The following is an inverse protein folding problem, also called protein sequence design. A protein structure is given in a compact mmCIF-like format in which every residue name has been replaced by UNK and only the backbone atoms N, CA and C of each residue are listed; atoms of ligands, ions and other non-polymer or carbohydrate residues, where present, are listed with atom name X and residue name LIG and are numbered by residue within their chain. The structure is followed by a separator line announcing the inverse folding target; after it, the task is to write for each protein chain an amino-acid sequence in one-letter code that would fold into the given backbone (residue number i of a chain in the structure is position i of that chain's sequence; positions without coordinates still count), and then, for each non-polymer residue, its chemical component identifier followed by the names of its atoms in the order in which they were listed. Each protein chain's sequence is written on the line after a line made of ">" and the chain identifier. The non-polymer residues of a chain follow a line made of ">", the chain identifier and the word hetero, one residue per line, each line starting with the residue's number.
data_IF_960994515318
#
_entry.id   IF_960994515318
#
_cell.length_a   1.000
_cell.length_b   1.000
_cell.length_c   1.000
_cell.angle_alpha   90.00
_cell.angle_beta   90.00
_cell.angle_gamma   90.00
#
_symmetry.space_group_name_H-M   'P 1'
#
loop_
_entity.id
_entity.type
_entity.pdbx_description
1 polymer ?
#
# COMPACT_ATOMS: atom_id res chain seq x y z
N UNK A 1 -3.49 -16.74 -20.67
CA UNK A 1 -4.50 -15.94 -19.58
C UNK A 1 -3.61 -17.68 -18.41
N UNK A 2 -3.00 -16.12 -17.33
CA UNK A 2 -2.45 -16.96 -15.74
C UNK A 2 -3.58 -17.67 -15.13
N UNK A 3 -4.49 -18.32 -15.01
CA UNK A 3 -5.07 -19.23 -13.53
C UNK A 3 -5.01 -18.98 -12.33
N UNK A 4 -6.31 -18.46 -11.82
CA UNK A 4 -5.71 -18.02 -10.28
C UNK A 4 -5.12 -19.49 -9.42
N UNK A 5 -5.13 -20.53 -9.73
CA UNK A 5 -4.78 -21.46 -9.15
C UNK A 5 -2.96 -21.40 -9.41
N UNK A 6 -2.80 -21.17 -10.18
CA UNK A 6 -1.03 -20.95 -10.72
C UNK A 6 -0.16 -19.85 -9.67
N UNK A 7 -0.74 -18.50 -9.79
CA UNK A 7 -0.86 -17.59 -8.70
C UNK A 7 -0.85 -18.49 -7.18
N UNK A 8 -1.61 -19.35 -6.53
CA UNK A 8 -1.40 -19.66 -5.40
C UNK A 8 -0.56 -20.59 -4.93
N UNK A 9 -0.36 -21.58 -6.18
CA UNK A 9 0.98 -22.56 -6.08
C UNK A 9 1.84 -21.64 -6.26
N UNK A 10 2.49 -20.67 -6.95
CA UNK A 10 3.55 -19.38 -6.93
C UNK A 10 3.65 -18.73 -5.57
N UNK A 11 2.85 -18.67 -4.92
CA UNK A 11 2.66 -17.95 -3.65
C UNK A 11 2.59 -19.09 -2.69
N UNK A 12 2.38 -20.26 -2.83
CA UNK A 12 2.95 -21.15 -2.21
C UNK A 12 4.12 -21.60 -2.40
N UNK A 13 4.46 -21.78 -3.51
CA UNK A 13 6.39 -22.53 -3.20
C UNK A 13 7.24 -20.63 -3.15
N UNK A 14 6.88 -19.68 -3.37
CA UNK A 14 7.49 -18.76 -2.82
C UNK A 14 7.63 -18.60 -1.70
N UNK A 15 6.62 -18.91 -0.99
CA UNK A 15 6.83 -18.66 0.68
C UNK A 15 7.81 -19.61 1.11
N UNK A 16 7.24 -20.50 0.91
CA UNK A 16 8.43 -21.90 1.57
C UNK A 16 9.75 -21.57 1.03
N UNK A 17 10.36 -21.42 -0.23
CA UNK A 17 11.48 -21.03 -0.56
C UNK A 17 11.90 -19.49 -0.07
N UNK A 18 11.58 -18.43 0.59
CA UNK A 18 11.53 -17.51 0.97
C UNK A 18 12.05 -17.58 2.88
N UNK A 19 11.27 -18.57 3.19
CA UNK A 19 11.31 -19.14 4.92
C UNK A 19 12.83 -19.66 4.99
N UNK A 20 12.74 -20.83 3.73
CA UNK A 20 14.69 -21.14 3.32
C UNK A 20 15.57 -20.21 3.62
N UNK A 21 15.32 -19.39 2.67
CA UNK A 21 16.06 -18.50 2.42
C UNK A 21 16.81 -17.38 3.70
N UNK A 22 15.51 -17.29 4.66
CA UNK A 22 15.89 -16.65 5.83
C UNK A 22 16.49 -17.03 6.26
N UNK A 23 16.35 -18.44 6.40
CA UNK A 23 16.75 -19.35 7.95
C UNK A 23 18.41 -19.46 6.98
N UNK A 24 18.68 -19.47 6.00
CA UNK A 24 20.66 -19.53 5.37
C UNK A 24 21.06 -18.16 5.36
N UNK A 25 20.30 -17.58 4.94
CA UNK A 25 21.16 -16.24 4.73
C UNK A 25 20.59 -15.33 5.89
N UNK A 26 19.80 -15.30 7.26
CA UNK A 26 19.65 -14.55 8.25
C UNK A 26 18.48 -13.17 7.80
N UNK A 27 18.23 -13.48 6.59
CA UNK A 27 17.53 -12.09 6.01
C UNK A 27 16.78 -11.67 7.13
N UNK A 28 16.23 -9.89 7.43
CA UNK A 28 15.49 -9.69 8.14
C UNK A 28 13.79 -9.09 7.50
N UNK A 29 13.86 -9.84 6.22
CA UNK A 29 12.95 -9.14 5.55
C UNK A 29 11.78 -10.75 5.39
N UNK A 30 10.30 -10.05 5.88
CA UNK A 30 8.93 -10.67 5.73
C UNK A 30 9.14 -11.97 4.92
N UNK A 31 9.10 -13.16 4.99
CA UNK A 31 8.56 -14.17 4.09
C UNK A 31 7.57 -14.38 3.02
N UNK A 32 6.68 -13.72 3.86
CA UNK A 32 5.28 -13.16 3.22
C UNK A 32 4.81 -12.09 2.75
N UNK A 33 5.96 -11.15 2.59
CA UNK A 33 5.93 -9.59 2.20
C UNK A 33 7.01 -9.96 0.43
N UNK A 34 7.98 -10.59 0.85
CA UNK A 34 9.22 -11.24 -0.51
C UNK A 34 7.87 -12.00 -0.73
N UNK A 35 7.39 -13.05 -0.67
CA UNK A 35 6.69 -13.68 -1.71
C UNK A 35 5.32 -12.64 -2.14
N UNK A 36 4.79 -12.38 -1.70
CA UNK A 36 3.84 -11.88 -2.42
C UNK A 36 4.19 -10.35 -3.62
N UNK A 37 5.45 -9.42 -2.85
CA UNK A 37 5.78 -8.86 -3.89
C UNK A 37 6.64 -9.39 -5.05
N UNK A 38 7.71 -10.53 -4.83
CA UNK A 38 7.82 -11.00 -5.76
C UNK A 38 7.07 -11.74 -7.19
N UNK A 39 5.94 -12.08 -6.56
CA UNK A 39 4.79 -12.41 -7.44
C UNK A 39 4.40 -11.37 -8.13
N UNK A 40 4.11 -10.23 -7.48
CA UNK A 40 3.12 -8.85 -8.54
C UNK A 40 4.00 -8.63 -9.75
N UNK A 41 5.46 -8.14 -9.15
CA UNK A 41 6.25 -7.77 -9.69
C UNK A 41 6.68 -8.89 -10.71
N UNK A 42 6.50 -10.06 -10.76
CA UNK A 42 7.14 -10.92 -11.94
C UNK A 42 5.55 -11.10 -12.82
N UNK A 43 4.63 -10.90 -12.34
CA UNK A 43 3.47 -10.62 -13.47
C UNK A 43 3.78 -9.21 -14.02
N UNK A 44 3.59 -7.93 -12.85
CA UNK A 44 4.11 -6.90 -14.03
C UNK A 44 5.02 -6.64 -14.93
N UNK A 45 6.00 -7.94 -15.08
CA UNK A 45 7.32 -7.43 -16.20
C UNK A 45 7.15 -7.99 -17.02
N UNK A 46 5.70 -9.96 -17.15
CA UNK A 46 5.58 -10.81 -18.11
C UNK A 46 4.42 -9.25 -18.70
N UNK A 47 3.55 -8.86 -17.78
CA UNK A 47 2.49 -8.06 -18.63
C UNK A 47 3.36 -6.87 -19.32
N UNK A 48 4.82 -6.49 -19.25
CA UNK A 48 5.34 -5.26 -19.93
C UNK A 48 5.79 -6.30 -21.33
N UNK A 49 6.08 -7.44 -21.07
CA UNK A 49 6.66 -8.46 -22.25
C UNK A 49 5.49 -8.58 -23.37
N UNK A 50 4.35 -8.00 -23.11
CA UNK A 50 2.80 -8.23 -23.39
C UNK A 50 2.05 -9.74 -23.69
N UNK A 51 2.32 -10.35 -22.04
CA UNK A 51 1.69 -11.30 -21.60
C UNK A 51 0.11 -10.42 -21.44
N UNK A 52 -0.92 -11.54 -21.66
CA UNK A 52 -1.82 -11.40 -20.71
C UNK A 52 -2.32 -11.56 -19.48
N UNK A 53 -2.43 -10.41 -18.24
CA UNK A 53 -2.24 -11.00 -17.25
C UNK A 53 -3.46 -10.08 -16.95
N UNK A 54 -4.51 -10.54 -15.79
CA UNK A 54 -5.44 -10.02 -15.20
C UNK A 54 -5.39 -9.45 -14.24
N UNK A 55 -5.65 -8.17 -14.42
CA UNK A 55 -5.63 -7.00 -13.64
C UNK A 55 -5.77 -7.28 -11.97
N UNK A 56 -7.69 -8.05 -12.05
CA UNK A 56 -8.10 -8.12 -10.77
C UNK A 56 -6.71 -8.69 -9.69
N UNK A 57 -6.09 -9.78 -10.45
CA UNK A 57 -5.09 -11.10 -9.53
C UNK A 57 -3.79 -9.61 -9.53
N UNK A 58 -3.46 -8.85 -10.24
CA UNK A 58 -2.51 -7.93 -10.18
C UNK A 58 -2.98 -6.44 -8.78
N UNK A 59 -4.03 -6.40 -8.95
CA UNK A 59 -4.56 -5.72 -7.82
C UNK A 59 -4.92 -5.83 -6.66
N UNK A 60 -5.42 -7.19 -6.31
CA UNK A 60 -4.99 -8.16 -4.93
C UNK A 60 -3.99 -7.92 -4.08
N UNK A 61 -3.11 -8.60 -5.15
CA UNK A 61 -1.64 -8.43 -4.68
C UNK A 61 -0.93 -7.71 -3.98
N UNK A 62 -1.07 -6.47 -4.89
CA UNK A 62 -0.44 -4.71 -4.97
C UNK A 62 -1.50 -3.94 -3.77
N UNK A 63 -2.65 -4.42 -3.63
CA UNK A 63 -3.34 -4.12 -2.60
C UNK A 63 -3.42 -4.67 -1.11
N UNK A 64 -2.89 -5.85 -1.39
CA UNK A 64 -2.34 -6.55 -0.25
C UNK A 64 -0.57 -5.53 0.54
N UNK A 65 -0.09 -5.83 -0.99
CA UNK A 65 1.14 -4.99 -0.33
C UNK A 65 0.91 -3.22 0.30
N UNK A 66 0.29 -2.82 -0.33
CA UNK A 66 -0.05 -1.76 -0.18
C UNK A 66 -0.72 -1.07 1.67
N UNK A 67 -1.73 -2.28 2.01
CA UNK A 67 -1.81 -1.99 3.06
C UNK A 67 -0.59 -2.81 4.59
N UNK A 68 0.25 -3.71 3.71
CA UNK A 68 1.68 -3.94 4.02
C UNK A 68 2.18 -3.42 4.58
N UNK A 69 2.65 -2.33 3.57
CA UNK A 69 3.54 -0.71 4.01
C UNK A 69 2.93 -0.24 4.89
N UNK A 70 1.72 -0.07 5.13
CA UNK A 70 1.01 0.70 5.82
C UNK A 70 1.12 -0.01 7.20
N UNK A 71 1.08 -0.86 7.83
CA UNK A 71 1.42 -1.76 8.85
C UNK A 71 3.15 -1.36 8.85
N UNK A 72 3.77 -1.72 8.51
CA UNK A 72 5.47 -0.84 8.89
C UNK A 72 5.43 0.28 8.87
N UNK A 73 4.51 1.04 8.45
CA UNK A 73 4.69 3.00 8.20
C UNK A 73 4.12 3.15 10.07
N UNK A 74 3.31 2.89 10.49
CA UNK A 74 2.62 2.55 11.32
C UNK A 74 3.84 2.29 12.85
N UNK A 75 4.19 0.95 12.63
CA UNK A 75 4.97 0.26 13.52
C UNK A 75 6.52 1.55 13.38
N UNK A 76 6.70 2.65 12.64
CA UNK A 76 8.09 3.92 12.66
C UNK A 76 7.19 4.75 12.96
N UNK A 77 6.10 4.98 12.78
CA UNK A 77 5.23 6.43 12.74
C UNK A 77 5.19 6.32 14.60
N UNK A 78 5.37 7.94 15.10
CA UNK A 78 4.98 8.58 16.13
C UNK A 78 3.31 8.62 15.87
N UNK A 79 2.62 8.26 17.19
CA UNK A 79 1.43 8.71 16.89
C UNK A 79 0.88 10.30 16.97
N UNK A 80 1.97 11.54 16.73
CA UNK A 80 1.44 12.64 16.25
C UNK A 80 1.13 12.43 14.54
N UNK A 81 1.65 11.90 14.36
CA UNK A 81 1.45 11.51 12.68
C UNK A 81 0.38 10.51 12.13
N UNK A 82 -0.07 10.03 12.92
CA UNK A 82 -1.41 8.90 12.94
C UNK A 82 -2.19 9.99 12.07
N UNK A 83 -2.65 11.09 12.17
CA UNK A 83 -3.75 11.16 11.26
C UNK A 83 -3.38 11.68 9.77
N UNK A 84 -2.27 10.98 9.17
CA UNK A 84 -1.91 11.63 8.02
C UNK A 84 -1.97 9.87 7.31
N UNK A 85 -2.20 9.02 7.95
CA UNK A 85 -2.23 7.42 7.54
C UNK A 85 -3.12 7.68 6.20
N UNK A 86 -4.69 7.89 6.76
CA UNK A 86 -5.29 7.61 5.44
C UNK A 86 -5.26 8.44 4.06
N UNK A 87 -4.28 9.48 4.16
CA UNK A 87 -3.98 10.03 2.87
C UNK A 87 -2.26 9.34 2.28
N UNK A 88 -2.16 8.51 3.37
CA UNK A 88 -0.86 7.93 2.83
C UNK A 88 -1.80 6.71 2.32
N UNK A 89 -2.60 5.91 3.26
CA UNK A 89 -2.92 4.79 1.74
C UNK A 89 -3.69 5.11 0.32
N UNK A 90 -4.64 6.23 0.42
CA UNK A 90 -5.12 6.18 -0.79
C UNK A 90 -4.08 6.50 -1.80
N UNK A 91 -3.00 7.34 -1.60
CA UNK A 91 -1.76 7.58 -2.16
C UNK A 91 -1.38 6.13 -2.54
N UNK A 92 -0.88 5.47 -1.97
CA UNK A 92 -0.87 4.06 -2.48
C UNK A 92 -2.04 3.01 -2.83
N UNK A 93 -3.13 3.28 -3.11
CA UNK A 93 -3.72 2.54 -3.76
C UNK A 93 -4.24 3.41 -5.11
N UNK A 94 -3.73 5.04 -5.20
CA UNK A 94 -3.74 5.51 -6.39
C UNK A 94 -2.51 5.17 -7.19
N UNK A 95 -1.52 5.02 -6.58
CA UNK A 95 -0.42 4.27 -7.49
C UNK A 95 -0.16 2.79 -8.00
N UNK A 96 -0.81 1.97 -7.02
CA UNK A 96 -1.24 0.71 -7.78
C UNK A 96 -1.53 0.70 -8.64
N UNK A 97 -3.32 1.63 -8.69
CA UNK A 97 -4.14 2.32 -9.63
C UNK A 97 -3.60 2.53 -11.48
N UNK A 98 -2.49 3.31 -10.94
CA UNK A 98 -1.99 3.90 -11.97
C UNK A 98 -0.86 3.02 -12.44
N UNK A 99 -0.13 2.08 -12.04
CA UNK A 99 0.67 1.11 -12.22
C UNK A 99 -0.60 -0.03 -13.41
N UNK A 100 -1.57 -0.15 -13.01
CA UNK A 100 -2.37 -1.32 -13.88
C UNK A 100 -2.88 -0.50 -14.90
N UNK A 101 -3.26 0.97 -14.84
CA UNK A 101 -4.15 1.22 -15.86
C UNK A 101 -3.23 2.15 -16.72
N UNK A 102 -3.25 2.57 -17.68
CA UNK A 102 -3.35 3.45 -18.86
C UNK A 102 -3.18 4.51 -18.00
N UNK A 103 -2.67 5.99 -18.20
CA UNK A 103 -2.51 7.17 -17.45
C UNK A 103 -3.90 7.89 -17.92
N UNK A 104 -5.09 7.37 -18.44
CA UNK A 104 -5.85 8.21 -19.00
C UNK A 104 -7.06 8.19 -18.02
N UNK A 105 -6.78 8.00 -17.00
CA UNK A 105 -7.38 8.86 -15.88
C UNK A 105 -7.28 9.98 -15.86
N UNK A 106 -8.35 10.71 -15.42
CA UNK A 106 -8.57 12.42 -15.28
C UNK A 106 -7.90 13.20 -14.45
N UNK A 107 -7.61 14.06 -14.96
CA UNK A 107 -6.72 14.91 -13.55
C UNK A 107 -7.48 15.31 -12.19
N UNK A 108 -8.50 15.12 -12.24
CA UNK A 108 -9.33 14.74 -11.11
C UNK A 108 -8.81 14.03 -9.85
N UNK A 109 -8.31 12.95 -10.14
CA UNK A 109 -8.05 11.71 -9.51
C UNK A 109 -6.86 12.64 -8.41
N UNK A 110 -5.64 13.20 -9.42
CA UNK A 110 -4.68 14.01 -8.25
C UNK A 110 -5.26 14.90 -7.77
N UNK A 111 -6.01 15.88 -8.30
CA UNK A 111 -6.92 16.90 -7.64
C UNK A 111 -7.12 16.56 -6.21
N UNK A 112 -7.87 15.07 -6.03
CA UNK A 112 -8.92 14.70 -5.34
C UNK A 112 -7.23 14.33 -4.27
N UNK A 113 -6.40 13.58 -4.07
CA UNK A 113 -5.91 13.15 -3.63
C UNK A 113 -4.82 14.52 -2.99
N UNK A 114 -4.40 15.68 -3.77
CA UNK A 114 -4.00 16.54 -3.52
C UNK A 114 -4.53 17.26 -2.50
N UNK A 115 -5.71 17.60 -2.48
CA UNK A 115 -6.98 18.14 -1.63
C UNK A 115 -6.91 17.53 -0.26
N UNK A 116 -7.00 16.11 -0.21
CA UNK A 116 -7.01 15.61 0.95
C UNK A 116 -5.73 15.42 1.49
N UNK A 117 -4.34 15.39 0.90
CA UNK A 117 -3.63 16.02 1.76
C UNK A 117 -3.02 17.52 2.02
N UNK A 118 -3.97 18.40 1.48
CA UNK A 118 -4.03 19.72 2.00
C UNK A 118 -4.70 19.71 3.38
N UNK A 119 -6.07 18.92 3.26
CA UNK A 119 -6.63 19.14 4.02
C UNK A 119 -6.12 18.74 5.76
N UNK A 120 -5.62 17.31 5.30
CA UNK A 120 -5.03 16.64 6.52
C UNK A 120 -3.83 17.48 6.78
N UNK A 121 -2.94 18.11 5.89
CA UNK A 121 -1.74 19.04 6.21
C UNK A 121 -1.99 20.02 7.56
N UNK A 122 -3.21 20.91 6.77
CA UNK A 122 -3.71 22.04 7.55
C UNK A 122 -4.13 21.52 8.91
N UNK A 123 -4.84 20.93 9.23
CA UNK A 123 -5.31 20.21 10.67
C UNK A 123 -4.12 19.35 11.21
N UNK A 124 -3.25 18.96 10.57
CA UNK A 124 -1.69 19.10 11.50
C UNK A 124 -1.04 20.18 12.00
N UNK A 125 -0.69 20.82 11.30
CA UNK A 125 -0.33 21.99 11.31
C UNK A 125 -0.80 23.13 12.30
N UNK A 126 -1.61 23.07 11.76
CA UNK A 126 -2.89 23.87 12.61
C UNK A 126 -3.48 23.73 14.16
N UNK A 127 -3.08 22.53 14.42
CA UNK A 127 -4.06 21.70 15.78
C UNK A 127 -2.71 21.99 16.61
N UNK A 128 -2.00 22.47 16.73
CA UNK A 128 -0.94 23.38 17.51
C UNK A 128 -1.63 24.38 17.92
N UNK A 129 -2.09 25.41 17.03
CA UNK A 129 -2.21 26.89 17.39
C UNK A 129 -3.58 27.67 17.23
N UNK A 130 -4.90 26.12 17.26
CA UNK A 130 -5.97 26.16 16.69
C UNK A 130 -6.75 25.18 17.50
N UNK A 131 -7.74 25.44 18.68
CA UNK A 131 -8.43 24.62 19.42
C UNK A 131 -9.54 23.78 18.83
N UNK A 132 -10.24 24.25 17.72
CA UNK A 132 -11.44 23.62 16.90
C UNK A 132 -10.12 22.57 15.86
N UNK A 133 -8.94 22.57 15.40
CA UNK A 133 -8.71 21.89 14.58
C UNK A 133 -8.00 20.52 15.77
N UNK A 134 -7.66 20.41 17.07
CA UNK A 134 -6.76 20.38 17.68
C UNK A 134 -7.60 18.98 17.87
N UNK A 135 -9.49 19.90 18.53
CA UNK A 135 -10.38 18.69 19.06
C UNK A 135 -10.69 17.74 17.36
N UNK A 136 -10.48 18.19 16.28
CA UNK A 136 -10.81 17.37 14.81
C UNK A 136 -9.42 16.60 14.81
N UNK A 137 -8.25 16.64 15.07
CA UNK A 137 -7.29 15.88 14.80
C UNK A 137 -7.29 15.52 15.76
N UNK A 138 -7.42 14.93 17.34
CA UNK A 138 -7.82 14.15 18.15
C UNK A 138 -8.75 13.11 17.72
N UNK A 139 -9.94 13.18 17.34
CA UNK A 139 -11.04 12.66 17.12
C UNK A 139 -10.57 12.03 15.81
N UNK A 140 -9.93 12.33 15.21
CA UNK A 140 -9.01 11.50 13.67
C UNK A 140 -8.24 10.38 14.37
N UNK A 141 -7.40 10.83 15.33
CA UNK A 141 -6.00 9.80 15.28
C UNK A 141 -6.73 8.98 16.21
N UNK A 142 -7.93 9.27 17.09
CA UNK A 142 -8.52 8.09 17.85
C UNK A 142 -9.42 7.31 16.55
N UNK A 143 -10.02 7.54 15.56
CA UNK A 143 -10.65 6.77 14.56
C UNK A 143 -9.28 5.97 14.34
N UNK A 144 -8.20 6.35 13.97
CA UNK A 144 -7.12 5.87 13.33
C UNK A 144 -6.01 5.31 14.17
N UNK A 145 -6.00 5.24 15.19
CA UNK A 145 -5.40 4.17 16.50
C UNK A 145 -5.79 2.82 16.37
N UNK A 146 -6.79 2.32 16.22
CA UNK A 146 -7.23 1.03 16.32
C UNK A 146 -7.77 0.74 14.95
N UNK A 147 -7.37 0.06 14.42
CA UNK A 147 -7.21 -0.25 13.15
C UNK A 147 -6.95 -1.58 13.38
#
# INVERSE_FOLDING_TARGET
>A
MVAFSNILIALTVLFVFYIVLRFVLKLKVCALCASVSTTWLGLLVMKLFGFEIDPLIMGILMGGSAVGIMYLLEKKMSEKYSILKFPFLLTLFTLTYIVLTDFGEGLLIYLIILFLWVVFLTVFLMGENVEVFKKIGKKLIECCKNW
#
